data_IF_262611323891
#
_entry.id   IF_262611323891
#
_cell.length_a   1.000
_cell.length_b   1.000
_cell.length_c   1.000
_cell.angle_alpha   90.00
_cell.angle_beta   90.00
_cell.angle_gamma   90.00
#
_symmetry.space_group_name_H-M   'P 1'
#
loop_
_entity.id
_entity.type
_entity.pdbx_description
1 polymer ?
#
# COMPACT_ATOMS: atom_id res chain seq x y z
N UNK A 1 3.41 -3.44 -3.63
CA UNK A 1 4.19 -3.10 -2.16
C UNK A 1 4.78 -2.31 -3.23
N UNK A 2 4.67 -0.77 -2.50
CA UNK A 2 5.56 0.22 -3.22
C UNK A 2 6.90 0.65 -2.21
N UNK A 3 8.07 0.52 -2.96
CA UNK A 3 8.89 1.00 -2.05
C UNK A 3 8.98 2.44 -1.69
N UNK A 4 9.66 2.63 -0.67
CA UNK A 4 10.00 4.07 -0.55
C UNK A 4 10.42 5.16 -1.40
N UNK A 5 10.42 6.47 -1.85
CA UNK A 5 10.47 7.04 -2.42
C UNK A 5 11.97 7.90 -1.86
N UNK A 6 12.64 8.80 -2.89
CA UNK A 6 13.87 9.24 -2.01
C UNK A 6 13.65 10.74 -1.21
N UNK A 7 12.18 11.12 -1.31
CA UNK A 7 11.55 11.81 -0.41
C UNK A 7 11.01 11.00 0.80
N UNK A 8 11.03 10.17 1.05
CA UNK A 8 10.40 8.82 1.97
C UNK A 8 11.31 9.07 2.78
N UNK A 9 11.78 10.13 3.99
CA UNK A 9 12.33 9.86 4.76
C UNK A 9 11.73 10.04 6.40
N UNK A 10 12.76 9.69 7.75
CA UNK A 10 12.51 10.42 8.92
C UNK A 10 13.65 11.16 9.53
N UNK A 11 13.29 12.16 10.27
CA UNK A 11 14.32 12.66 10.93
C UNK A 11 14.77 11.97 12.74
N UNK A 12 15.78 11.78 12.76
CA UNK A 12 16.22 10.94 13.80
C UNK A 12 17.35 12.26 14.39
N UNK A 13 17.33 11.79 15.88
CA UNK A 13 18.30 12.89 16.35
C UNK A 13 19.83 11.92 16.67
N UNK A 14 20.86 11.75 16.96
CA UNK A 14 21.72 10.45 16.87
C UNK A 14 22.89 11.84 17.41
N UNK A 15 23.25 11.50 18.51
CA UNK A 15 24.00 12.12 19.32
C UNK A 15 24.11 13.97 19.48
N UNK A 16 22.53 14.15 19.44
CA UNK A 16 22.23 15.81 19.72
C UNK A 16 22.37 16.24 17.96
N UNK A 17 22.69 15.83 17.04
CA UNK A 17 22.50 16.01 15.35
C UNK A 17 21.03 15.56 15.05
N UNK A 18 20.48 16.18 14.25
CA UNK A 18 19.51 15.81 13.64
C UNK A 18 19.80 15.39 12.16
N UNK A 19 19.46 14.07 11.71
CA UNK A 19 20.03 13.18 10.57
C UNK A 19 18.54 13.17 10.42
N UNK A 20 18.40 13.48 8.77
CA UNK A 20 18.03 12.61 7.99
C UNK A 20 18.29 11.17 7.35
N UNK A 21 17.40 10.22 7.34
CA UNK A 21 17.65 8.99 6.78
C UNK A 21 16.26 8.31 5.99
N UNK A 22 16.36 7.61 5.11
CA UNK A 22 15.59 7.38 4.05
C UNK A 22 14.49 6.35 5.11
N UNK A 23 14.03 6.25 4.74
CA UNK A 23 12.49 4.93 5.15
C UNK A 23 13.38 3.32 4.34
N UNK A 24 12.96 2.25 5.37
CA UNK A 24 13.28 1.02 4.63
C UNK A 24 11.91 0.26 5.34
N UNK A 25 11.42 -0.50 4.52
CA UNK A 25 10.44 -1.32 5.55
C UNK A 25 10.90 -2.66 5.72
N UNK A 26 10.74 -3.36 6.79
CA UNK A 26 11.14 -4.63 6.71
C UNK A 26 10.02 -5.87 5.93
N UNK A 27 10.37 -6.28 4.95
CA UNK A 27 9.54 -7.74 4.12
C UNK A 27 9.47 -8.37 4.90
N UNK A 28 10.66 -8.80 5.63
CA UNK A 28 9.91 -10.17 6.82
C UNK A 28 9.61 -9.85 7.80
N UNK A 29 8.80 -11.03 8.22
CA UNK A 29 8.98 -10.79 9.85
C UNK A 29 10.23 -10.97 10.55
N UNK A 30 9.79 -10.15 11.76
CA UNK A 30 10.69 -9.96 12.80
C UNK A 30 11.39 -11.09 13.39
N UNK A 31 10.08 -12.09 13.86
CA UNK A 31 10.53 -13.61 13.93
C UNK A 31 11.73 -13.75 13.33
N UNK A 32 11.13 -13.88 12.05
CA UNK A 32 12.12 -14.73 11.14
C UNK A 32 13.32 -13.77 10.78
N UNK A 33 13.50 -12.69 11.00
CA UNK A 33 15.05 -11.90 11.04
C UNK A 33 15.83 -12.49 12.13
N UNK A 34 14.81 -12.23 13.07
CA UNK A 34 15.74 -12.45 14.29
C UNK A 34 16.64 -14.36 14.84
N UNK A 35 15.73 -14.95 13.93
CA UNK A 35 15.94 -16.62 14.11
C UNK A 35 17.13 -16.74 12.82
N UNK A 36 17.34 -15.78 11.92
CA UNK A 36 18.48 -15.41 10.33
C UNK A 36 19.37 -14.99 11.37
N UNK A 37 19.44 -14.00 12.03
CA UNK A 37 20.62 -13.61 12.82
C UNK A 37 21.18 -14.33 13.87
N UNK A 38 20.40 -14.90 14.61
CA UNK A 38 20.76 -15.52 15.94
C UNK A 38 21.91 -16.82 14.97
N UNK A 39 21.00 -17.31 13.76
CA UNK A 39 21.88 -18.42 12.86
C UNK A 39 22.95 -18.27 12.65
N UNK A 40 23.61 -16.95 12.14
CA UNK A 40 24.72 -16.05 11.08
C UNK A 40 25.50 -15.88 12.12
N UNK A 41 24.86 -15.42 13.74
CA UNK A 41 25.56 -15.26 14.81
C UNK A 41 25.73 -15.56 16.04
N UNK A 42 26.28 -16.89 15.79
CA UNK A 42 25.69 -18.31 17.30
C UNK A 42 26.60 -17.93 18.50
N UNK A 43 27.11 -16.96 18.06
CA UNK A 43 27.76 -16.54 19.54
C UNK A 43 27.82 -15.13 20.53
N UNK A 44 26.40 -14.61 19.15
CA UNK A 44 25.54 -13.57 19.78
C UNK A 44 24.23 -13.74 20.56
N UNK A 45 24.25 -14.02 22.06
CA UNK A 45 22.54 -14.23 22.94
C UNK A 45 22.43 -12.75 22.87
N UNK A 46 21.00 -12.77 22.16
CA UNK A 46 19.66 -11.15 21.95
C UNK A 46 18.57 -12.10 21.67
N UNK A 47 17.59 -11.43 22.89
CA UNK A 47 16.34 -12.12 22.84
C UNK A 47 15.71 -11.09 21.99
N UNK A 48 14.30 -11.30 21.29
CA UNK A 48 13.68 -10.91 20.67
C UNK A 48 12.97 -9.27 20.18
N UNK A 49 12.75 -9.05 22.44
CA UNK A 49 12.86 -7.35 22.89
C UNK A 49 13.92 -6.57 22.02
N UNK A 50 14.77 -7.37 23.21
CA UNK A 50 15.91 -6.85 22.89
C UNK A 50 16.63 -6.40 20.98
N UNK A 51 16.15 -7.37 20.46
CA UNK A 51 16.47 -7.38 18.65
C UNK A 51 15.43 -6.50 18.23
N UNK A 52 14.44 -6.18 18.73
CA UNK A 52 13.51 -5.40 18.64
C UNK A 52 13.92 -3.90 18.43
N UNK A 53 14.25 -3.79 19.70
CA UNK A 53 14.38 -1.98 20.21
C UNK A 53 15.94 -1.89 19.66
N UNK A 54 17.17 -2.64 19.15
CA UNK A 54 18.19 -2.40 18.75
C UNK A 54 17.94 -1.72 17.11
N UNK A 55 16.30 -2.20 16.44
CA UNK A 55 16.27 -2.10 14.47
C UNK A 55 16.15 -0.47 14.76
N UNK A 56 17.35 0.22 13.33
CA UNK A 56 17.40 1.61 13.27
C UNK A 56 16.23 2.00 13.22
N UNK A 57 16.25 2.83 13.41
CA UNK A 57 14.95 3.76 13.63
C UNK A 57 14.39 4.48 12.14
N UNK A 58 15.28 4.13 11.09
CA UNK A 58 14.72 4.01 9.76
C UNK A 58 14.11 2.92 9.26
N UNK A 59 14.15 1.98 9.68
CA UNK A 59 13.80 0.79 9.37
C UNK A 59 12.16 0.50 9.78
N UNK A 60 11.29 0.34 9.04
CA UNK A 60 9.75 0.32 9.67
C UNK A 60 9.02 -1.03 9.29
N UNK A 61 8.02 -1.18 10.04
CA UNK A 61 7.41 -2.44 9.56
C UNK A 61 6.58 -2.43 8.56
N UNK A 62 6.33 -3.87 7.97
CA UNK A 62 5.60 -3.89 6.57
C UNK A 62 4.16 -3.27 6.71
N UNK A 63 3.63 -3.19 7.93
CA UNK A 63 2.48 -2.74 8.63
C UNK A 63 2.10 -1.26 7.83
N UNK A 64 3.78 -0.32 8.45
CA UNK A 64 3.65 1.06 8.26
C UNK A 64 3.58 1.26 6.69
N UNK A 65 3.53 0.67 5.82
CA UNK A 65 3.80 0.81 4.58
C UNK A 65 2.70 1.56 4.08
N UNK A 66 2.57 2.77 3.06
CA UNK A 66 1.00 3.35 2.76
C UNK A 66 0.75 2.60 1.83
N UNK A 67 -0.52 1.97 1.91
CA UNK A 67 -1.40 1.76 0.60
C UNK A 67 -1.84 2.72 -0.07
N UNK A 68 -1.22 2.71 -1.17
CA UNK A 68 -1.69 3.62 -2.37
C UNK A 68 -2.67 3.23 -2.89
N UNK A 69 -3.77 2.09 -2.11
CA UNK A 69 -5.23 1.97 -2.83
C UNK A 69 -6.16 2.32 -2.26
N UNK A 70 -6.96 2.50 -2.39
CA UNK A 70 -8.15 3.17 -1.54
C UNK A 70 -8.48 1.82 -0.88
N UNK A 71 -9.22 2.14 0.55
CA UNK A 71 -9.87 0.98 0.90
C UNK A 71 -10.87 1.66 2.05
N UNK A 72 -11.88 2.51 1.48
CA UNK A 72 -12.56 3.00 1.98
C UNK A 72 -14.25 1.92 1.55
N UNK A 73 -15.01 1.79 2.50
CA UNK A 73 -16.34 0.95 2.08
C UNK A 73 -16.96 1.39 0.92
N UNK A 74 -16.73 2.62 0.05
CA UNK A 74 -17.49 2.78 -0.97
C UNK A 74 -16.79 2.46 -2.08
N UNK A 75 -15.67 1.91 -1.89
CA UNK A 75 -15.13 1.69 -3.26
C UNK A 75 -15.03 0.42 -3.04
N UNK A 76 -14.60 -0.70 -2.46
CA UNK A 76 -14.55 -1.55 -1.73
C UNK A 76 -16.11 -2.41 -2.01
N UNK A 77 -16.89 -2.32 -1.24
CA UNK A 77 -18.61 -2.98 -1.88
C UNK A 77 -18.97 -2.44 -3.28
N UNK A 78 -18.53 -1.53 -3.97
CA UNK A 78 -18.80 -1.45 -5.59
C UNK A 78 -17.91 -2.50 -6.52
N UNK A 79 -16.60 -2.87 -5.82
CA UNK A 79 -15.34 -3.67 -6.62
C UNK A 79 -16.06 -5.26 -5.94
N UNK A 80 -16.42 -5.00 -4.88
CA UNK A 80 -17.12 -6.67 -4.20
C UNK A 80 -18.78 -7.19 -5.29
N UNK A 81 -19.20 -6.07 -5.28
CA UNK A 81 -20.59 -6.27 -6.05
C UNK A 81 -20.01 -6.96 -7.79
N UNK A 82 -19.23 -5.92 -8.09
CA UNK A 82 -18.68 -6.50 -9.52
C UNK A 82 -17.81 -7.50 -9.77
N UNK A 83 -17.56 -8.51 -8.53
CA UNK A 83 -16.49 -9.32 -8.56
C UNK A 83 -17.74 -10.52 -8.37
N UNK A 84 -19.07 -10.12 -7.71
CA UNK A 84 -20.05 -11.28 -7.79
C UNK A 84 -20.73 -11.48 -8.95
N UNK A 85 -21.01 -10.80 -9.93
CA UNK A 85 -21.81 -10.59 -10.80
C UNK A 85 -20.97 -11.22 -12.07
N UNK A 86 -19.73 -11.30 -11.89
CA UNK A 86 -18.95 -12.11 -12.92
C UNK A 86 -19.30 -13.57 -13.46
N UNK A 87 -19.75 -13.83 -12.22
CA UNK A 87 -20.34 -15.50 -11.97
C UNK A 87 -21.51 -15.79 -12.65
N UNK A 88 -22.31 -14.88 -12.75
CA UNK A 88 -23.82 -14.45 -13.11
C UNK A 88 -24.04 -14.30 -14.66
N UNK A 89 -23.51 -13.19 -14.99
CA UNK A 89 -23.59 -12.80 -16.28
C UNK A 89 -22.75 -13.08 -17.10
N UNK A 90 -23.32 -13.72 -18.14
CA UNK A 90 -22.25 -13.62 -19.66
C UNK A 90 -21.59 -12.39 -20.27
N UNK A 91 -20.32 -12.72 -20.43
CA UNK A 91 -19.70 -11.73 -21.20
C UNK A 91 -19.01 -10.54 -20.66
N UNK A 92 -19.63 -10.80 -19.36
CA UNK A 92 -18.81 -9.22 -18.03
C UNK A 92 -17.71 -9.06 -17.90
N UNK A 93 -16.88 -8.51 -19.40
CA UNK A 93 -15.85 -8.19 -19.56
C UNK A 93 -14.96 -6.87 -17.90
N UNK A 94 -15.75 -6.63 -17.54
CA UNK A 94 -15.42 -5.38 -16.64
C UNK A 94 -15.05 -5.71 -14.93
N UNK A 95 -13.82 -6.62 -14.66
CA UNK A 95 -13.74 -7.22 -13.34
C UNK A 95 -13.49 -6.18 -12.57
N UNK A 96 -13.08 -5.16 -12.57
CA UNK A 96 -12.66 -4.15 -11.38
C UNK A 96 -13.46 -2.81 -11.92
N UNK A 97 -13.15 -1.89 -10.83
CA UNK A 97 -14.14 -1.12 -10.77
C UNK A 97 -13.92 0.15 -11.88
N UNK A 98 -12.24 0.04 -11.98
CA UNK A 98 -11.68 1.13 -13.12
C UNK A 98 -12.34 0.76 -14.14
N UNK A 99 -12.42 -0.95 -15.01
CA UNK A 99 -12.58 -0.61 -16.25
C UNK A 99 -14.30 -0.77 -16.18
N UNK A 100 -14.83 -0.62 -15.08
CA UNK A 100 -16.15 -0.35 -15.28
C UNK A 100 -16.62 1.17 -15.24
N UNK A 101 -16.07 1.87 -14.48
CA UNK A 101 -16.02 3.64 -14.36
C UNK A 101 -15.94 3.77 -16.08
N UNK A 102 -14.90 3.09 -16.78
CA UNK A 102 -14.85 3.99 -18.48
C UNK A 102 -15.88 3.60 -19.26
N UNK A 103 -16.77 2.56 -18.77
CA UNK A 103 -17.69 2.21 -19.64
C UNK A 103 -19.10 3.10 -19.15
N UNK A 104 -18.78 3.81 -18.11
CA UNK A 104 -20.22 4.63 -17.50
C UNK A 104 -19.57 6.52 -18.16
N UNK A 105 -18.40 6.30 -18.04
CA UNK A 105 -17.76 7.94 -18.47
C UNK A 105 -16.95 8.09 -19.51
N UNK A 106 -16.65 9.33 -20.13
CA UNK A 106 -16.45 9.70 -21.35
C UNK A 106 -14.97 9.96 -21.25
N UNK A 107 -14.60 10.72 -19.98
CA UNK A 107 -13.46 10.57 -19.33
C UNK A 107 -13.40 10.80 -17.42
N UNK A 108 -12.55 9.86 -17.13
CA UNK A 108 -11.96 9.79 -15.78
C UNK A 108 -11.52 10.71 -15.16
N UNK A 109 -10.95 11.30 -15.81
CA UNK A 109 -10.08 12.77 -14.86
C UNK A 109 -11.09 13.68 -15.30
N UNK A 110 -12.04 13.93 -15.58
CA UNK A 110 -12.85 15.06 -15.69
C UNK A 110 -14.05 15.26 -14.67
N UNK A 111 -13.67 15.84 -13.70
CA UNK A 111 -15.00 15.55 -12.41
C UNK A 111 -16.40 15.86 -12.79
N UNK A 112 -16.67 16.88 -13.91
CA UNK A 112 -17.97 17.20 -14.67
C UNK A 112 -18.14 15.60 -15.35
N UNK A 113 -17.56 15.06 -16.36
CA UNK A 113 -17.89 13.67 -16.61
C UNK A 113 -18.27 12.76 -15.44
N UNK A 114 -17.83 12.79 -15.01
CA UNK A 114 -17.34 11.88 -13.22
C UNK A 114 -19.01 11.59 -12.53
N UNK A 115 -19.73 13.13 -12.48
CA UNK A 115 -21.11 13.74 -12.43
C UNK A 115 -22.39 13.93 -13.49
N UNK A 116 -22.15 13.15 -14.89
CA UNK A 116 -22.79 13.16 -16.06
C UNK A 116 -23.30 14.30 -16.24
N UNK A 117 -22.46 15.64 -15.88
CA UNK A 117 -22.65 16.77 -16.26
C UNK A 117 -21.68 17.25 -17.64
N UNK A 118 -20.77 16.33 -18.20
CA UNK A 118 -20.31 16.74 -19.64
C UNK A 118 -21.27 16.83 -20.70
N UNK A 119 -21.17 18.09 -21.83
CA UNK A 119 -21.57 17.99 -22.73
C UNK A 119 -21.40 16.75 -23.80
N UNK A 120 -20.73 15.54 -23.62
CA UNK A 120 -20.38 14.77 -24.34
C UNK A 120 -21.63 13.95 -24.71
N UNK A 121 -22.64 13.97 -25.77
CA UNK A 121 -23.60 12.70 -25.87
C UNK A 121 -23.57 11.46 -25.63
N UNK A 122 -21.97 10.86 -25.68
CA UNK A 122 -21.90 9.60 -25.02
C UNK A 122 -21.79 8.94 -23.57
N UNK A 123 -21.98 9.87 -22.66
CA UNK A 123 -22.19 9.65 -21.33
C UNK A 123 -23.76 9.76 -20.75
N UNK A 124 -24.99 9.94 -22.02
CA UNK A 124 -26.27 10.28 -21.48
C UNK A 124 -26.69 8.93 -21.87
#
# INVERSE_FOLDING_TARGET
>A
YQAPGKRDVIAVKENGIKKTLQKRYLLYSLRGVHQLFLEENPNINVGQSMFQDLRPPNVLYKSSTPHNTCVCLYHENIDLLLKSLKDHVHNFNSINLHSFIKLLVCDENRELCMFSNCEMQECK
#
